data_IF_326326339762
#
_entry.id   IF_326326339762
#
_cell.length_a   1.000
_cell.length_b   1.000
_cell.length_c   1.000
_cell.angle_alpha   90.00
_cell.angle_beta   90.00
_cell.angle_gamma   90.00
#
_symmetry.space_group_name_H-M   'P 1'
#
loop_
_entity.id
_entity.type
_entity.pdbx_description
1 polymer ?
#
# COMPACT_ATOMS: atom_id res chain seq x y z
N UNK A 1 11.48 14.55 -14.13
CA UNK A 1 10.89 16.52 -14.23
C UNK A 1 11.43 16.82 -13.18
N UNK A 2 11.11 18.37 -13.23
CA UNK A 2 12.11 19.01 -12.47
C UNK A 2 10.63 19.25 -11.30
N UNK A 3 11.37 19.59 -10.11
CA UNK A 3 10.37 19.85 -9.14
C UNK A 3 9.46 20.53 -9.56
N UNK A 4 8.36 21.08 -8.83
CA UNK A 4 7.21 21.90 -8.99
C UNK A 4 7.24 23.07 -8.41
N UNK A 5 8.31 23.24 -6.80
CA UNK A 5 8.41 23.77 -6.19
C UNK A 5 10.15 23.56 -5.35
N UNK A 6 10.22 24.60 -5.17
CA UNK A 6 11.94 24.95 -4.26
C UNK A 6 11.83 23.89 -2.91
N UNK A 7 12.66 23.63 -2.49
CA UNK A 7 13.08 23.08 -0.88
C UNK A 7 12.44 24.40 0.30
N UNK A 8 13.09 25.75 -0.38
CA UNK A 8 12.22 26.82 0.53
C UNK A 8 11.09 27.35 0.74
N UNK A 9 10.33 26.85 -0.84
CA UNK A 9 9.18 27.47 -1.18
C UNK A 9 8.58 26.28 -0.23
N UNK A 10 8.36 24.86 -0.55
CA UNK A 10 8.06 24.05 0.16
C UNK A 10 7.99 23.93 1.87
N UNK A 11 8.98 24.61 2.83
CA UNK A 11 8.96 24.84 3.85
C UNK A 11 8.41 25.81 4.50
N UNK A 12 8.59 27.03 3.34
CA UNK A 12 7.43 28.03 3.77
C UNK A 12 6.02 28.07 3.77
N UNK A 13 5.42 27.17 2.78
CA UNK A 13 4.18 26.33 2.55
C UNK A 13 3.75 25.90 4.07
N UNK A 14 4.86 24.98 4.13
CA UNK A 14 4.64 24.00 5.74
C UNK A 14 4.49 24.99 6.64
N UNK A 15 4.64 26.59 6.91
CA UNK A 15 4.50 27.58 7.73
C UNK A 15 2.97 28.00 8.06
N UNK A 16 2.44 27.60 7.28
CA UNK A 16 1.01 28.39 6.68
C UNK A 16 0.13 27.95 8.09
N UNK A 17 -0.65 28.59 8.29
CA UNK A 17 -1.56 28.26 9.94
C UNK A 17 -2.73 29.10 9.43
N UNK A 18 -3.05 30.39 8.32
CA UNK A 18 -3.63 30.85 7.98
C UNK A 18 -5.07 30.38 7.14
N UNK A 19 -6.65 30.04 7.78
CA UNK A 19 -7.10 29.16 6.55
C UNK A 19 -7.76 29.74 5.37
N UNK A 20 -7.90 31.09 5.10
CA UNK A 20 -7.85 31.53 3.77
C UNK A 20 -6.72 31.13 3.27
N UNK A 21 -5.32 31.11 3.70
CA UNK A 21 -3.61 31.22 3.45
C UNK A 21 -3.91 29.42 2.71
N UNK A 22 -4.57 28.58 3.53
CA UNK A 22 -4.81 27.10 3.50
C UNK A 22 -5.60 26.86 2.22
N UNK A 23 -6.82 27.30 2.26
CA UNK A 23 -7.33 27.14 1.40
C UNK A 23 -6.85 27.77 -0.02
N UNK A 24 -5.93 29.37 -0.71
CA UNK A 24 -5.26 29.16 -1.17
C UNK A 24 -4.20 28.26 -1.93
N UNK A 25 -3.78 27.99 -0.87
CA UNK A 25 -2.96 26.53 -1.60
C UNK A 25 -3.38 25.24 -1.60
N UNK A 26 -4.25 25.00 -1.29
CA UNK A 26 -5.02 23.94 -1.71
C UNK A 26 -5.93 24.09 -3.66
N UNK A 27 -5.98 25.51 -3.46
CA UNK A 27 -6.89 25.50 -5.20
C UNK A 27 -5.55 25.82 -6.03
N UNK A 28 -4.32 25.83 -5.83
CA UNK A 28 -3.14 25.75 -6.58
C UNK A 28 -2.58 24.47 -6.29
N UNK A 29 -2.69 23.75 -5.39
CA UNK A 29 -2.35 22.35 -5.52
C UNK A 29 -3.55 21.88 -6.70
N UNK A 30 -4.79 21.75 -6.13
CA UNK A 30 -5.70 21.41 -7.46
C UNK A 30 -5.02 21.66 -8.14
N UNK A 31 -5.23 22.98 -9.05
CA UNK A 31 -4.75 23.23 -10.37
C UNK A 31 -3.82 22.60 -10.93
N UNK A 32 -2.70 22.10 -10.44
CA UNK A 32 -1.72 21.39 -10.36
C UNK A 32 -1.90 20.41 -11.17
N UNK A 33 -2.74 19.85 -9.78
CA UNK A 33 -3.60 17.95 -10.97
C UNK A 33 -4.05 17.98 -11.60
N UNK A 34 -5.18 18.87 -11.86
CA UNK A 34 -6.03 18.93 -13.07
C UNK A 34 -5.25 19.13 -13.97
N UNK A 35 -3.99 20.58 -13.75
CA UNK A 35 -3.10 20.14 -15.20
C UNK A 35 -2.13 19.07 -15.61
N UNK A 36 -2.23 18.10 -14.86
CA UNK A 36 -1.16 17.04 -14.82
C UNK A 36 -2.25 15.52 -15.07
N UNK A 37 -2.68 15.48 -14.97
CA UNK A 37 -4.14 14.12 -14.59
C UNK A 37 -5.35 14.53 -14.73
N UNK A 38 -5.74 15.61 -15.58
CA UNK A 38 -7.05 16.09 -15.42
C UNK A 38 -7.93 15.36 -14.20
N UNK A 39 -8.86 14.87 -15.16
CA UNK A 39 -10.36 14.46 -14.07
C UNK A 39 -9.66 12.86 -13.20
N UNK A 40 -8.16 12.03 -14.01
CA UNK A 40 -8.39 11.14 -13.39
C UNK A 40 -7.80 10.44 -11.90
N UNK A 41 -8.05 9.38 -11.80
CA UNK A 41 -7.86 8.90 -10.57
C UNK A 41 -7.25 7.44 -10.60
N UNK A 42 -6.12 7.50 -10.12
CA UNK A 42 -5.62 6.09 -9.46
C UNK A 42 -5.94 5.15 -8.32
N UNK A 43 -7.19 4.57 -8.29
CA UNK A 43 -7.47 4.18 -7.18
C UNK A 43 -6.58 2.89 -7.26
N UNK A 44 -6.62 2.43 -5.95
CA UNK A 44 -6.10 1.22 -4.90
C UNK A 44 -7.10 0.77 -4.28
N UNK A 45 -7.22 -0.33 -4.03
CA UNK A 45 -7.64 -1.10 -2.90
C UNK A 45 -6.52 -1.96 -2.28
N UNK A 46 -6.74 -2.42 -1.44
CA UNK A 46 -6.05 -3.13 -0.64
C UNK A 46 -6.72 -4.44 0.04
N UNK A 47 -6.29 -5.51 0.32
CA UNK A 47 -6.27 -6.87 1.33
C UNK A 47 -5.37 -7.34 2.11
N UNK A 48 -5.83 -6.92 3.72
CA UNK A 48 -5.13 -8.06 4.83
C UNK A 48 -5.18 -8.93 4.55
N UNK A 49 -4.12 -9.70 3.74
CA UNK A 49 -3.84 -11.01 4.01
C UNK A 49 -3.62 -12.20 4.60
N UNK A 50 -3.14 -11.16 5.81
CA UNK A 50 -2.37 -11.83 7.00
C UNK A 50 -2.67 -10.50 8.11
N UNK A 51 -3.63 -11.41 9.01
CA UNK A 51 -3.77 -9.44 9.75
C UNK A 51 -3.70 -10.36 11.45
N UNK A 52 -3.30 -9.22 12.30
CA UNK A 52 -3.14 -9.59 13.33
C UNK A 52 -2.31 -10.18 14.54
N UNK A 53 -1.88 -10.26 15.53
CA UNK A 53 -0.68 -10.89 16.90
C UNK A 53 0.71 -10.92 15.88
N UNK A 54 0.55 -9.42 15.45
CA UNK A 54 2.03 -9.20 14.76
C UNK A 54 3.04 -8.89 16.65
N UNK A 55 4.11 -9.65 15.75
CA UNK A 55 5.53 -9.43 17.03
C UNK A 55 6.11 -8.01 17.40
N UNK A 56 5.99 -7.28 16.35
CA UNK A 56 6.25 -6.18 16.13
C UNK A 56 5.58 -5.26 17.03
N UNK A 57 6.43 -3.63 17.86
CA UNK A 57 5.49 -3.07 18.93
C UNK A 57 5.63 -1.72 18.52
N UNK A 58 5.19 -1.64 16.94
CA UNK A 58 5.20 -0.30 15.79
C UNK A 58 3.85 0.87 17.08
N UNK A 59 4.30 1.81 17.82
CA UNK A 59 3.54 2.23 18.87
C UNK A 59 2.23 2.78 18.48
N UNK A 60 1.87 2.68 16.95
CA UNK A 60 0.71 2.97 16.15
C UNK A 60 -0.15 2.16 15.58
N UNK A 61 0.56 0.90 16.11
CA UNK A 61 0.14 -0.30 14.77
C UNK A 61 -1.08 -1.15 15.49
N UNK A 62 -2.27 -0.73 15.71
CA UNK A 62 -3.32 -1.94 15.84
C UNK A 62 -3.11 -3.69 15.71
N UNK A 63 -2.37 -3.82 14.77
CA UNK A 63 -1.90 -5.07 14.64
C UNK A 63 -0.50 -6.30 15.52
N UNK A 64 0.02 -5.05 16.45
CA UNK A 64 0.42 -5.51 16.95
C UNK A 64 -0.06 -6.15 18.25
N UNK A 65 0.81 -7.27 18.75
CA UNK A 65 0.06 -8.25 19.74
C UNK A 65 0.08 -7.49 21.12
N UNK A 66 0.90 -6.01 21.07
CA UNK A 66 0.94 -5.83 22.86
C UNK A 66 -0.32 -4.34 22.76
N UNK A 67 -0.69 -3.89 21.23
CA UNK A 67 -2.05 -3.05 21.06
C UNK A 67 -2.87 -3.43 21.94
N UNK A 68 -3.91 -2.42 22.34
CA UNK A 68 -5.16 -2.71 22.91
C UNK A 68 -6.43 -2.47 22.19
N UNK A 69 -6.30 -3.24 21.22
CA UNK A 69 -7.34 -3.07 19.97
C UNK A 69 -7.73 -3.93 19.22
N UNK A 70 -8.63 -4.38 19.43
CA UNK A 70 -9.98 -5.23 19.01
C UNK A 70 -9.75 -5.45 17.55
N UNK A 71 -8.45 -6.12 17.04
CA UNK A 71 -8.28 -6.29 15.36
C UNK A 71 -8.43 -7.62 14.92
N UNK A 72 -9.11 -7.78 14.23
CA UNK A 72 -9.47 -8.72 13.48
C UNK A 72 -8.39 -9.86 13.04
N UNK A 73 -7.97 -11.10 13.43
CA UNK A 73 -7.03 -11.87 13.01
C UNK A 73 -7.41 -13.16 12.37
N UNK A 74 -6.37 -13.33 11.55
CA UNK A 74 -6.47 -14.54 10.90
C UNK A 74 -5.18 -14.71 9.64
N UNK A 75 -5.27 -16.29 9.57
CA UNK A 75 -3.92 -16.84 8.90
C UNK A 75 -3.54 -15.96 7.80
N UNK A 76 -2.71 -16.52 7.02
CA UNK A 76 -2.38 -15.92 5.57
C UNK A 76 -3.62 -16.81 4.69
N UNK A 77 -4.21 -15.57 3.90
CA UNK A 77 -5.51 -16.44 3.38
C UNK A 77 -4.81 -17.20 1.93
N UNK A 78 -5.71 -18.09 1.38
CA UNK A 78 -5.24 -18.69 0.23
C UNK A 78 -5.13 -17.86 -0.62
N UNK A 79 -4.81 -18.56 -2.14
CA UNK A 79 -4.77 -17.71 -3.14
C UNK A 79 -5.89 -17.57 -3.88
N UNK A 80 -6.87 -18.34 -3.93
CA UNK A 80 -8.13 -18.31 -4.47
C UNK A 80 -8.95 -16.88 -3.36
N UNK A 81 -9.23 -16.86 -1.93
CA UNK A 81 -9.57 -16.06 -1.57
C UNK A 81 -9.30 -14.42 -1.85
N UNK A 82 -7.94 -14.55 -2.20
CA UNK A 82 -7.15 -13.23 -2.55
C UNK A 82 -7.57 -12.75 -3.96
N UNK A 83 -7.59 -13.58 -4.95
CA UNK A 83 -8.28 -13.41 -6.33
C UNK A 83 -9.85 -13.26 -5.73
N UNK A 84 -10.76 -13.74 -4.94
CA UNK A 84 -12.25 -13.13 -4.63
C UNK A 84 -12.31 -11.71 -4.77
N UNK A 85 -11.34 -11.03 -3.70
CA UNK A 85 -10.77 -9.93 -2.75
C UNK A 85 -10.69 -8.59 -4.45
N UNK A 86 -9.61 -9.33 -4.82
CA UNK A 86 -9.16 -8.88 -5.93
C UNK A 86 -10.33 -8.49 -7.08
N UNK A 87 -11.21 -9.27 -7.50
CA UNK A 87 -12.04 -9.54 -8.25
C UNK A 87 -13.56 -8.36 -7.54
N UNK A 88 -13.28 -8.49 -6.35
CA UNK A 88 -14.35 -7.73 -5.45
C UNK A 88 -14.08 -6.07 -6.26
N UNK A 89 -12.66 -5.84 -5.31
CA UNK A 89 -11.71 -4.38 -6.11
C UNK A 89 -11.85 -3.93 -7.30
N UNK A 90 -11.73 -4.83 -8.35
CA UNK A 90 -12.08 -4.59 -10.01
C UNK A 90 -13.30 -4.43 -10.11
N UNK A 91 -14.25 -5.14 -9.53
CA UNK A 91 -16.11 -4.63 -9.63
C UNK A 91 -16.64 -3.29 -9.02
N UNK A 92 -15.63 -2.91 -8.03
CA UNK A 92 -15.65 -1.53 -7.40
C UNK A 92 -15.21 -0.45 -7.88
N UNK A 93 -14.46 -0.36 -9.25
CA UNK A 93 -13.67 0.22 -10.00
C UNK A 93 -12.05 0.53 -9.62
N UNK A 94 -11.55 -0.16 -8.94
CA UNK A 94 -10.11 -0.36 -8.32
C UNK A 94 -9.30 -0.32 -9.41
N UNK A 95 -7.95 0.39 -9.81
CA UNK A 95 -6.94 0.26 -10.85
C UNK A 95 -6.22 -0.54 -10.33
N UNK A 96 -5.29 -0.78 -9.52
CA UNK A 96 -4.76 -1.52 -8.45
C UNK A 96 -4.87 -2.08 -7.08
N UNK A 97 -4.62 -3.28 -6.87
CA UNK A 97 -4.92 -4.27 -5.73
C UNK A 97 -3.41 -4.81 -5.01
N UNK A 98 -3.71 -4.60 -3.70
CA UNK A 98 -2.23 -4.38 -2.93
C UNK A 98 -2.44 -5.25 -2.22
N UNK A 99 -1.64 -6.37 -2.21
CA UNK A 99 -1.81 -7.42 -0.83
C UNK A 99 -0.93 -7.15 0.03
N UNK A 100 -1.78 -6.81 1.15
CA UNK A 100 -0.99 -6.10 2.62
C UNK A 100 -0.94 -7.82 3.69
N UNK A 101 0.26 -7.56 4.31
CA UNK A 101 0.24 -8.91 5.50
C UNK A 101 1.11 -8.02 6.96
N UNK A 102 0.53 -8.38 7.84
CA UNK A 102 1.06 -8.20 9.32
C UNK A 102 2.49 -8.76 9.36
N UNK A 103 3.23 -8.31 10.10
CA UNK A 103 5.02 -9.01 10.56
C UNK A 103 6.15 -8.48 9.61
N UNK A 104 7.48 -8.75 10.12
CA UNK A 104 8.25 -7.75 9.26
C UNK A 104 8.91 -8.93 8.52
N UNK A 105 8.34 -9.98 8.47
CA UNK A 105 8.34 -10.50 6.98
C UNK A 105 7.40 -11.86 6.92
N UNK A 106 7.91 -12.63 5.93
CA UNK A 106 6.70 -14.09 6.04
C UNK A 106 7.36 -15.09 5.87
N UNK A 107 6.75 -16.03 6.59
CA UNK A 107 7.35 -17.79 6.74
C UNK A 107 7.64 -17.66 4.79
N UNK A 108 8.34 -19.02 3.93
CA UNK A 108 8.62 -19.72 3.08
C UNK A 108 6.63 -19.78 2.86
N UNK A 109 6.22 -20.81 3.54
CA UNK A 109 4.81 -21.24 3.18
C UNK A 109 4.16 -19.84 2.78
N UNK A 110 3.76 -19.19 3.91
CA UNK A 110 3.05 -17.75 3.47
C UNK A 110 3.67 -17.00 2.33
N UNK A 111 4.74 -17.17 2.14
CA UNK A 111 5.56 -16.36 0.79
C UNK A 111 5.03 -16.97 -0.43
N UNK A 112 4.97 -18.04 -0.60
CA UNK A 112 4.35 -19.15 -1.78
C UNK A 112 2.69 -18.96 -1.97
N UNK A 113 2.00 -18.91 -0.78
CA UNK A 113 0.51 -18.38 -1.33
C UNK A 113 0.62 -16.86 -1.82
N UNK A 114 1.39 -16.07 -1.49
CA UNK A 114 1.26 -14.69 -1.98
C UNK A 114 1.71 -14.95 -3.67
N UNK A 115 2.79 -15.18 -3.60
CA UNK A 115 2.88 -15.76 -5.18
C UNK A 115 2.23 -16.34 -6.04
N UNK A 116 1.06 -17.71 -5.19
CA UNK A 116 0.22 -17.93 -5.88
C UNK A 116 -0.74 -17.29 -6.44
N UNK A 117 -1.79 -16.52 -5.53
CA UNK A 117 -2.47 -15.21 -5.75
C UNK A 117 -1.77 -14.58 -6.66
N UNK A 118 -0.83 -13.64 -6.41
CA UNK A 118 -0.20 -13.30 -7.46
C UNK A 118 -0.39 -13.39 -9.04
N UNK A 119 -0.23 -14.60 -9.17
CA UNK A 119 -0.39 -14.88 -10.57
C UNK A 119 -1.99 -15.26 -10.64
N UNK A 120 -2.69 -15.97 -9.69
CA UNK A 120 -4.35 -15.47 -10.48
C UNK A 120 -5.10 -14.60 -10.53
N UNK A 121 -4.34 -13.29 -9.97
CA UNK A 121 -5.02 -12.01 -9.76
C UNK A 121 -4.83 -11.50 -11.13
N UNK A 122 -2.91 -11.53 -11.57
CA UNK A 122 -2.44 -11.37 -13.09
C UNK A 122 -3.11 -12.10 -13.90
N UNK A 123 -3.69 -13.73 -13.83
CA UNK A 123 -4.29 -14.05 -15.18
C UNK A 123 -5.90 -13.82 -15.01
N UNK A 124 -6.47 -13.19 -14.00
CA UNK A 124 -8.07 -13.43 -14.11
C UNK A 124 -8.60 -11.73 -13.57
N UNK A 125 -7.71 -11.05 -13.66
CA UNK A 125 -8.20 -9.75 -13.60
C UNK A 125 -6.86 -8.89 -13.99
N UNK A 126 -7.51 -7.55 -14.18
CA UNK A 126 -7.27 -6.23 -15.48
C UNK A 126 -6.35 -5.38 -14.20
N UNK A 127 -6.49 -5.96 -13.23
CA UNK A 127 -5.57 -5.05 -11.76
C UNK A 127 -3.91 -4.97 -12.42
N UNK A 128 -3.60 -3.39 -11.37
CA UNK A 128 -2.08 -3.49 -11.25
C UNK A 128 -1.91 -3.95 -10.04
N UNK A 129 -0.86 -4.69 -10.03
CA UNK A 129 -0.58 -5.75 -8.60
C UNK A 129 0.10 -5.34 -7.56
N UNK A 130 0.34 -4.85 -6.57
CA UNK A 130 1.29 -4.76 -5.93
C UNK A 130 0.80 -5.21 -3.97
N UNK A 131 2.26 -5.29 -3.86
CA UNK A 131 2.29 -6.13 -2.43
C UNK A 131 3.39 -5.18 -1.00
N UNK A 132 3.00 -5.31 0.19
CA UNK A 132 3.44 -5.15 1.19
C UNK A 132 3.39 -5.60 2.14
N UNK A 133 4.52 -6.63 2.12
CA UNK A 133 4.86 -7.94 2.78
C UNK A 133 6.43 -8.20 4.34
N UNK A 134 6.50 -6.81 4.04
CA UNK A 134 7.91 -6.68 5.60
C UNK A 134 9.18 -6.81 4.42
N UNK A 135 10.45 -7.64 4.85
CA UNK A 135 11.34 -7.47 4.64
C UNK A 135 11.83 -8.59 3.43
N UNK A 136 12.38 -7.70 2.32
CA UNK A 136 12.19 -8.85 0.96
C UNK A 136 13.97 -9.07 0.53
N UNK A 137 14.01 -10.45 0.20
CA UNK A 137 15.69 -10.87 -0.08
C UNK A 137 15.38 -10.65 -1.92
N UNK A 138 16.27 -10.73 -2.48
CA UNK A 138 16.59 -10.14 -4.06
C UNK A 138 15.60 -11.23 -4.69
N UNK A 139 16.28 -12.50 -3.83
CA UNK A 139 15.23 -13.83 -5.20
C UNK A 139 13.54 -13.79 -4.70
N UNK A 140 12.91 -13.36 -3.71
CA UNK A 140 11.69 -12.96 -3.49
C UNK A 140 11.39 -11.89 -4.21
N UNK A 141 12.06 -10.72 -4.56
CA UNK A 141 11.68 -9.67 -5.13
C UNK A 141 11.92 -10.22 -6.55
N UNK A 142 12.75 -11.06 -7.25
CA UNK A 142 12.72 -11.93 -8.98
C UNK A 142 11.14 -12.90 -8.87
N UNK A 143 10.50 -13.50 -7.49
CA UNK A 143 9.73 -14.47 -7.91
C UNK A 143 8.77 -13.69 -7.75
N UNK A 144 8.27 -12.32 -6.99
CA UNK A 144 7.38 -12.04 -7.15
C UNK A 144 6.98 -10.88 -8.35
N UNK A 145 8.17 -10.32 -8.91
CA UNK A 145 8.40 -9.66 -10.31
C UNK A 145 7.52 -10.67 -12.05
N UNK A 146 7.82 -12.33 -11.66
CA UNK A 146 8.17 -13.42 -12.43
C UNK A 146 6.40 -13.69 -12.12
N UNK A 147 6.11 -13.31 -10.80
CA UNK A 147 4.52 -13.51 -10.86
C UNK A 147 3.69 -12.60 -10.96
N UNK A 148 3.73 -11.38 -12.02
CA UNK A 148 3.65 -9.88 -12.26
C UNK A 148 2.78 -8.91 -11.14
N UNK A 149 3.88 -8.96 -10.18
CA UNK A 149 3.99 -7.75 -9.01
C UNK A 149 4.92 -6.95 -9.86
N UNK A 150 4.06 -5.95 -9.63
CA UNK A 150 4.23 -4.43 -10.36
C UNK A 150 4.97 -3.40 -9.62
N UNK A 151 4.65 -3.50 -8.08
CA UNK A 151 5.22 -2.50 -6.61
C UNK A 151 5.27 -3.48 -5.37
N UNK A 152 6.47 -2.84 -4.95
CA UNK A 152 6.37 -3.64 -3.69
C UNK A 152 6.68 -2.11 -2.66
N UNK A 153 6.01 -2.48 -1.71
CA UNK A 153 5.85 -1.26 -0.09
C UNK A 153 6.51 -1.79 0.43
N UNK A 154 7.26 -0.91 1.07
CA UNK A 154 8.27 -1.06 1.94
C UNK A 154 8.28 0.20 2.90
N UNK A 155 7.54 -0.40 4.50
CA UNK A 155 7.39 1.06 5.11
C UNK A 155 8.75 0.70 6.24
N UNK A 156 8.77 2.28 6.54
CA UNK A 156 9.79 2.12 7.58
C UNK A 156 8.60 2.95 9.12
N UNK A 157 8.86 1.76 9.85
CA UNK A 157 7.74 2.17 10.84
C UNK A 157 8.25 2.80 12.11
N UNK A 158 8.95 3.19 12.20
CA UNK A 158 9.99 4.13 12.81
C UNK A 158 10.04 5.50 12.83
N UNK A 159 9.44 6.30 13.69
CA UNK A 159 10.17 7.27 14.09
C UNK A 159 11.77 7.41 14.27
N UNK A 160 12.87 8.60 14.29
CA UNK A 160 13.90 8.55 14.31
C UNK A 160 13.56 9.45 16.22
N UNK A 161 13.96 8.93 16.80
CA UNK A 161 14.04 9.23 18.53
C UNK A 161 15.58 10.25 18.53
#
# INVERSE_FOLDING_TARGET
MPPLITRVEALALGQIEDHADIDTLVQRAWSVRVERFADSTDMCSLVNAKSGGCAEDCGFCAQSKYAEADTPMHAMMDPDQILEHARAAEAAGAHRFCMVTQGQGLSKRDFEKVVAGARLVAERTNLKRCVSIGHMSAERARSLKDAGIQRVHHNVESAKS
#
